data_IF_063629510420
#
_entry.id   IF_063629510420
#
_cell.length_a   1.000
_cell.length_b   1.000
_cell.length_c   1.000
_cell.angle_alpha   90.00
_cell.angle_beta   90.00
_cell.angle_gamma   90.00
#
_symmetry.space_group_name_H-M   'P 1'
#
loop_
_entity.id
_entity.type
_entity.pdbx_description
1 polymer ?
#
# COMPACT_ATOMS: atom_id res chain seq x y z
N UNK A 1 99.41 44.26 -14.53
CA UNK A 1 98.64 45.25 -13.65
C UNK A 1 97.82 46.01 -15.11
N UNK A 2 96.04 45.65 -14.22
CA UNK A 2 95.81 44.79 -12.88
C UNK A 2 94.40 44.71 -13.65
N UNK A 3 93.39 43.64 -13.61
CA UNK A 3 91.69 43.34 -13.38
C UNK A 3 91.46 43.92 -12.05
N UNK A 4 90.69 44.75 -11.73
CA UNK A 4 89.42 44.07 -11.46
C UNK A 4 87.86 44.84 -11.62
N UNK A 5 87.18 44.74 -11.47
CA UNK A 5 85.76 43.82 -10.43
C UNK A 5 84.36 43.78 -10.74
N UNK A 6 84.14 42.25 -10.35
CA UNK A 6 83.08 41.52 -10.30
C UNK A 6 81.60 42.41 -10.03
N UNK A 7 80.84 42.34 -10.40
CA UNK A 7 79.26 42.23 -10.31
C UNK A 7 78.64 41.52 -10.46
N UNK A 8 78.08 41.01 -9.47
CA UNK A 8 77.47 40.24 -8.64
C UNK A 8 76.28 40.99 -8.65
N UNK A 9 74.90 39.41 -8.78
CA UNK A 9 73.56 40.24 -8.32
C UNK A 9 72.52 40.26 -10.21
N UNK A 10 72.13 39.12 -10.06
CA UNK A 10 70.86 38.94 -9.26
C UNK A 10 70.33 37.51 -9.56
N UNK A 11 70.36 36.95 -8.14
CA UNK A 11 68.98 36.19 -7.77
C UNK A 11 67.77 36.28 -7.88
N UNK A 12 67.65 36.09 -9.29
CA UNK A 12 66.26 36.84 -9.31
C UNK A 12 65.29 35.18 -9.86
N UNK A 13 64.82 34.46 -9.15
CA UNK A 13 63.66 33.97 -8.77
C UNK A 13 63.37 32.79 -9.83
N UNK A 14 63.42 31.37 -10.07
CA UNK A 14 62.76 30.42 -10.59
C UNK A 14 61.22 30.28 -10.07
N UNK A 15 60.24 30.74 -10.68
CA UNK A 15 58.74 30.85 -10.40
C UNK A 15 58.69 29.30 -10.09
N UNK A 16 57.79 29.01 -9.07
CA UNK A 16 57.53 27.71 -8.63
C UNK A 16 56.47 27.01 -10.01
N UNK A 17 56.61 25.84 -10.23
CA UNK A 17 55.57 25.56 -11.49
C UNK A 17 54.20 25.53 -10.72
N UNK A 18 53.03 25.70 -11.49
CA UNK A 18 51.41 25.87 -11.00
C UNK A 18 51.71 24.19 -10.39
N UNK A 19 51.83 24.25 -9.11
CA UNK A 19 51.57 22.66 -8.64
C UNK A 19 49.71 21.82 -9.60
N UNK A 20 49.21 20.75 -9.31
CA UNK A 20 48.36 20.14 -10.02
C UNK A 20 47.30 20.54 -8.98
N UNK A 21 46.42 21.75 -9.39
CA UNK A 21 45.41 21.93 -9.13
C UNK A 21 44.63 20.81 -8.57
N UNK A 22 44.43 20.34 -6.94
CA UNK A 22 43.57 18.91 -7.39
C UNK A 22 42.14 18.98 -7.60
N UNK A 23 41.71 19.17 -8.88
CA UNK A 23 40.24 18.81 -9.34
C UNK A 23 39.31 17.36 -8.98
N UNK A 24 39.64 16.97 -7.92
CA UNK A 24 39.54 15.66 -7.67
C UNK A 24 38.28 15.92 -6.52
N UNK A 25 38.38 17.29 -5.54
CA UNK A 25 37.19 17.55 -5.03
C UNK A 25 35.06 17.93 -5.31
N UNK A 26 34.97 18.41 -6.87
CA UNK A 26 33.92 18.68 -7.48
C UNK A 26 32.64 17.56 -7.70
N UNK A 27 34.10 16.26 -8.20
CA UNK A 27 32.78 14.97 -9.18
C UNK A 27 32.46 14.24 -8.02
N UNK A 28 32.28 14.44 -6.74
CA UNK A 28 32.06 13.48 -6.08
C UNK A 28 30.85 14.10 -5.27
N UNK A 29 30.65 15.69 -5.27
CA UNK A 29 29.67 16.30 -4.89
C UNK A 29 28.28 16.55 -5.67
N UNK A 30 28.37 16.27 -6.60
CA UNK A 30 26.88 16.24 -7.78
C UNK A 30 26.23 14.99 -7.69
N UNK A 31 27.08 13.98 -7.39
CA UNK A 31 26.42 12.91 -7.22
C UNK A 31 25.53 12.62 -5.88
N UNK A 32 25.98 13.49 -4.83
CA UNK A 32 25.54 12.84 -3.45
C UNK A 32 23.76 13.79 -3.37
N UNK A 33 24.29 14.81 -4.20
CA UNK A 33 22.92 15.97 -4.30
C UNK A 33 21.82 15.49 -5.07
N UNK A 34 21.95 14.53 -5.99
CA UNK A 34 20.85 13.80 -6.47
C UNK A 34 20.03 12.53 -6.01
N UNK A 35 20.92 11.88 -5.25
CA UNK A 35 20.73 11.23 -4.60
C UNK A 35 19.66 11.59 -2.51
N UNK A 36 19.94 12.98 -2.91
CA UNK A 36 19.44 13.66 -1.39
C UNK A 36 18.13 14.03 -1.82
N UNK A 37 18.11 14.43 -3.13
CA UNK A 37 16.73 15.05 -3.78
C UNK A 37 15.69 13.42 -3.88
N UNK A 38 16.02 12.68 -4.34
CA UNK A 38 15.28 11.42 -4.73
C UNK A 38 15.07 10.80 -3.30
N UNK A 39 15.73 11.01 -2.58
CA UNK A 39 15.51 9.97 -0.88
C UNK A 39 14.63 11.14 -0.13
N UNK A 40 13.96 12.59 -0.79
CA UNK A 40 12.78 13.46 -0.32
C UNK A 40 11.55 12.62 -1.27
N UNK A 41 11.87 12.67 -2.43
CA UNK A 41 10.30 12.16 -2.60
C UNK A 41 10.47 11.01 -2.37
N UNK A 42 11.38 9.70 -2.29
CA UNK A 42 10.57 8.19 -1.71
C UNK A 42 9.97 8.19 -1.10
N UNK A 43 9.71 8.97 0.64
CA UNK A 43 8.68 8.34 1.54
C UNK A 43 6.98 9.18 0.72
N UNK A 44 7.52 10.14 -0.01
CA UNK A 44 6.12 10.45 -0.18
C UNK A 44 5.65 9.15 -1.33
N UNK A 45 6.20 8.81 -1.93
CA UNK A 45 5.72 7.64 -3.10
C UNK A 45 5.86 6.50 -2.75
N UNK A 46 6.39 6.07 -1.41
CA UNK A 46 6.05 4.84 -0.84
C UNK A 46 4.75 5.10 0.14
N UNK A 47 4.59 6.19 0.79
CA UNK A 47 2.99 6.88 1.30
C UNK A 47 1.88 6.58 0.86
N UNK A 48 1.83 7.66 -0.58
CA UNK A 48 1.06 7.06 -1.96
C UNK A 48 0.66 5.82 -2.38
N UNK A 49 1.57 5.12 -2.59
CA UNK A 49 1.93 3.64 -3.03
C UNK A 49 0.84 2.53 -2.00
N UNK A 50 1.31 2.54 -0.13
CA UNK A 50 0.39 2.14 0.45
C UNK A 50 -1.00 3.08 0.35
N UNK A 51 -1.22 4.11 0.25
CA UNK A 51 -2.70 4.65 0.26
C UNK A 51 -3.59 4.00 -1.49
N UNK A 52 -3.02 3.78 -1.81
CA UNK A 52 -3.12 2.98 -3.53
C UNK A 52 -3.48 1.35 -3.10
N UNK A 53 -2.47 1.00 -2.36
CA UNK A 53 -2.68 -0.21 -2.01
C UNK A 53 -4.01 -0.93 -0.72
N UNK A 54 -4.50 0.42 -0.05
CA UNK A 54 -5.20 0.33 1.26
C UNK A 54 -6.36 0.57 0.36
N UNK A 55 -6.61 1.29 -0.37
CA UNK A 55 -7.96 1.93 -1.62
C UNK A 55 -8.28 0.52 -2.68
N UNK A 56 -7.27 0.25 -2.97
CA UNK A 56 -7.19 -1.49 -3.50
C UNK A 56 -7.93 -2.73 -2.64
N UNK A 57 -7.31 -2.61 -1.40
CA UNK A 57 -8.14 -3.79 -0.58
C UNK A 57 -9.33 -3.77 0.21
N UNK A 58 -9.65 -2.04 0.14
CA UNK A 58 -11.32 -1.50 0.42
C UNK A 58 -12.06 -2.08 -0.76
N UNK A 59 -11.89 -1.73 -1.80
CA UNK A 59 -12.07 -2.19 -3.04
C UNK A 59 -12.80 -3.60 -3.27
N UNK A 60 -11.77 -4.04 -2.95
CA UNK A 60 -11.83 -5.91 -2.83
C UNK A 60 -12.75 -6.32 -1.65
N UNK A 61 -12.38 -5.79 -0.64
CA UNK A 61 -13.56 -6.08 0.77
C UNK A 61 -15.19 -5.93 0.51
N UNK A 62 -15.02 -4.80 -0.59
CA UNK A 62 -16.73 -4.43 -0.97
C UNK A 62 -17.28 -5.54 -1.86
N UNK A 63 -16.43 -6.18 -2.50
CA UNK A 63 -16.98 -7.08 -3.92
C UNK A 63 -16.78 -8.16 -3.40
N UNK A 64 -15.99 -8.86 -2.00
CA UNK A 64 -16.15 -9.80 -1.32
C UNK A 64 -17.61 -10.37 -0.39
N UNK A 65 -17.69 -8.72 0.05
CA UNK A 65 -19.11 -8.55 0.93
C UNK A 65 -19.93 -9.01 0.18
N UNK A 66 -20.61 -8.14 -1.05
CA UNK A 66 -21.56 -8.34 -1.81
C UNK A 66 -21.63 -9.97 -2.67
N UNK A 67 -20.42 -10.52 -3.04
CA UNK A 67 -20.54 -12.13 -3.55
C UNK A 67 -21.20 -12.47 -2.50
N UNK A 68 -20.63 -12.55 -1.39
CA UNK A 68 -21.45 -13.14 -0.16
C UNK A 68 -22.76 -12.66 0.30
N UNK A 69 -23.09 -12.03 0.30
CA UNK A 69 -24.74 -11.63 0.29
C UNK A 69 -25.61 -12.04 -0.57
N UNK A 70 -24.82 -12.41 -1.82
CA UNK A 70 -25.69 -12.54 -3.04
C UNK A 70 -25.74 -14.23 -3.04
N UNK A 71 -24.98 -14.90 -2.66
CA UNK A 71 -24.68 -16.85 -2.40
C UNK A 71 -25.38 -16.43 -1.06
N UNK A 72 -25.67 -15.85 0.03
CA UNK A 72 -26.47 -16.19 1.36
C UNK A 72 -27.85 -16.32 0.77
N UNK A 73 -28.61 -15.25 0.52
CA UNK A 73 -29.80 -15.36 -0.13
C UNK A 73 -29.80 -16.86 -1.24
N UNK A 74 -28.86 -16.67 -2.00
CA UNK A 74 -29.87 -17.73 -3.51
C UNK A 74 -29.38 -18.87 -2.28
N UNK A 75 -28.77 -19.13 -1.45
CA UNK A 75 -29.23 -20.46 -0.60
C UNK A 75 -30.60 -20.46 0.43
N UNK A 76 -30.75 -19.18 1.13
CA UNK A 76 -31.91 -19.41 1.47
C UNK A 76 -33.09 -18.91 0.96
N UNK A 77 -33.35 -18.75 -0.60
CA UNK A 77 -33.94 -18.83 -0.88
C UNK A 77 -35.04 -19.86 -1.49
N UNK A 78 -33.69 -21.02 -1.83
CA UNK A 78 -33.81 -22.28 -2.29
C UNK A 78 -34.33 -23.32 -0.85
N UNK A 79 -33.92 -22.90 0.21
CA UNK A 79 -33.98 -23.96 1.14
C UNK A 79 -35.02 -23.81 2.08
N UNK A 80 -35.53 -25.13 2.82
CA UNK A 80 -36.68 -25.66 3.54
C UNK A 80 -37.01 -24.50 4.37
N UNK A 81 -38.41 -24.43 4.12
CA UNK A 81 -39.51 -23.45 5.47
C UNK A 81 -38.73 -24.05 6.99
N UNK A 82 -37.97 -23.21 7.44
CA UNK A 82 -37.81 -23.50 9.35
C UNK A 82 -36.16 -23.53 9.34
N UNK A 83 -35.44 -23.68 8.22
CA UNK A 83 -33.81 -23.80 7.80
C UNK A 83 -32.95 -22.90 7.28
N UNK A 84 -34.23 -21.56 6.23
CA UNK A 84 -33.79 -20.62 5.45
C UNK A 84 -32.59 -19.72 6.02
N UNK A 85 -32.27 -19.43 7.28
CA UNK A 85 -31.54 -18.88 7.78
C UNK A 85 -30.63 -19.22 7.94
N UNK A 86 -30.14 -20.51 8.58
CA UNK A 86 -29.25 -21.29 8.41
C UNK A 86 -28.35 -21.57 7.23
N UNK A 87 -29.19 -21.79 6.52
CA UNK A 87 -28.27 -22.04 5.34
C UNK A 87 -28.09 -21.06 4.26
N UNK A 88 -29.12 -19.43 4.91
CA UNK A 88 -27.87 -18.04 4.33
C UNK A 88 -26.83 -17.91 4.90
N UNK A 89 -26.43 -18.29 6.41
CA UNK A 89 -25.60 -18.29 7.30
C UNK A 89 -24.33 -18.96 6.70
N UNK A 90 -24.72 -20.33 6.38
CA UNK A 90 -23.90 -21.62 6.43
C UNK A 90 -23.13 -20.87 4.49
N UNK A 91 -23.62 -20.68 3.43
CA UNK A 91 -23.67 -20.14 2.42
C UNK A 91 -22.92 -18.97 2.12
N UNK A 92 -23.22 -17.87 2.72
CA UNK A 92 -22.38 -16.49 3.24
C UNK A 92 -21.12 -16.66 3.97
N UNK A 93 -20.99 -17.45 4.59
CA UNK A 93 -19.56 -18.08 5.34
C UNK A 93 -18.67 -19.05 4.32
N UNK A 94 -18.98 -19.81 3.65
CA UNK A 94 -18.12 -20.56 2.92
C UNK A 94 -17.42 -20.24 2.23
N UNK A 95 -17.53 -18.68 1.21
CA UNK A 95 -16.28 -18.52 0.60
C UNK A 95 -15.27 -17.46 0.82
N UNK A 96 -15.60 -17.16 2.33
CA UNK A 96 -14.77 -16.44 2.94
C UNK A 96 -13.40 -16.57 3.13
N UNK A 97 -12.65 -15.93 2.36
CA UNK A 97 -11.00 -16.23 2.86
C UNK A 97 -10.86 -16.30 4.53
N UNK A 98 -9.96 -16.98 5.32
CA UNK A 98 -10.10 -16.70 6.81
C UNK A 98 -8.91 -15.95 7.07
N UNK A 99 -8.66 -14.72 6.00
CA UNK A 99 -8.15 -13.35 6.53
C UNK A 99 -8.95 -12.72 7.17
N UNK A 100 -10.46 -12.76 6.61
CA UNK A 100 -11.86 -12.00 6.50
C UNK A 100 -12.23 -12.36 8.01
N UNK A 101 -12.30 -11.08 8.85
CA UNK A 101 -13.56 -11.46 10.26
C UNK A 101 -14.53 -10.89 9.30
N UNK A 102 -15.89 -11.63 9.69
CA UNK A 102 -17.07 -10.91 8.95
C UNK A 102 -18.23 -11.55 10.31
N UNK A 103 -19.26 -10.62 10.11
CA UNK A 103 -20.64 -10.97 10.56
C UNK A 103 -21.91 -11.06 9.34
N UNK A 104 -22.30 -12.46 9.67
CA UNK A 104 -23.87 -12.36 8.45
C UNK A 104 -25.15 -12.06 9.26
N UNK A 105 -25.93 -11.25 8.87
CA UNK A 105 -27.15 -11.52 9.15
C UNK A 105 -28.32 -11.94 8.26
N UNK A 106 -28.60 -12.90 8.77
CA UNK A 106 -29.79 -13.57 7.62
C UNK A 106 -31.01 -13.56 8.27
N UNK A 107 -32.36 -12.90 7.66
CA UNK A 107 -33.70 -13.19 8.36
C UNK A 107 -34.69 -13.11 7.36
N UNK A 108 -35.87 -13.55 6.91
CA UNK A 108 -36.71 -13.57 6.34
C UNK A 108 -38.02 -12.74 6.39
N UNK A 109 -38.58 -12.15 5.54
CA UNK A 109 -39.46 -10.91 5.65
C UNK A 109 -40.37 -10.94 4.77
N UNK A 110 -41.70 -11.24 4.96
CA UNK A 110 -42.56 -11.96 3.73
C UNK A 110 -41.94 -12.71 2.86
N UNK A 111 -42.30 -12.40 1.84
CA UNK A 111 -42.10 -13.56 1.01
C UNK A 111 -40.35 -13.15 0.21
N UNK A 112 -39.55 -12.66 1.19
CA UNK A 112 -38.13 -12.29 0.66
C UNK A 112 -37.18 -13.02 1.59
N UNK A 113 -36.08 -13.48 1.53
CA UNK A 113 -35.25 -13.91 2.14
C UNK A 113 -33.91 -12.92 1.57
N UNK A 114 -33.62 -11.98 3.36
CA UNK A 114 -32.56 -10.83 3.23
C UNK A 114 -30.86 -11.20 3.88
N UNK A 115 -29.88 -11.12 3.07
CA UNK A 115 -29.03 -10.83 3.87
C UNK A 115 -28.33 -9.57 4.14
N UNK A 116 -27.43 -9.51 5.35
CA UNK A 116 -26.70 -8.67 5.11
C UNK A 116 -25.13 -8.91 5.53
N UNK A 117 -24.20 -9.06 5.21
CA UNK A 117 -22.70 -9.39 5.32
C UNK A 117 -21.61 -8.30 5.62
N UNK A 118 -21.39 -8.21 6.52
CA UNK A 118 -20.11 -7.11 7.35
C UNK A 118 -18.58 -7.75 7.61
N UNK A 119 -17.82 -7.36 6.79
CA UNK A 119 -16.77 -7.58 6.96
C UNK A 119 -15.72 -6.30 7.37
N UNK A 120 -14.55 -6.76 7.81
CA UNK A 120 -13.48 -6.05 8.19
C UNK A 120 -12.77 -5.94 7.68
N UNK A 121 -11.52 -4.95 7.12
CA UNK A 121 -10.53 -4.77 6.32
C UNK A 121 -9.39 -4.63 7.47
N UNK A 122 -8.57 -5.84 6.45
CA UNK A 122 -7.10 -5.99 6.89
C UNK A 122 -6.62 -4.86 6.68
N UNK A 123 -4.98 -4.37 7.84
CA UNK A 123 -4.31 -3.26 7.14
C UNK A 123 -2.85 -3.91 6.95
N UNK A 124 -2.73 -3.67 5.62
CA UNK A 124 -0.99 -4.00 5.20
C UNK A 124 -0.03 -5.50 5.73
N UNK A 125 -0.77 -5.91 6.37
CA UNK A 125 -0.47 -7.53 6.93
C UNK A 125 -2.25 -8.24 6.99
N UNK A 126 -2.25 -9.35 6.59
CA UNK A 126 -3.47 -10.17 7.11
C UNK A 126 -2.96 -10.84 8.40
N UNK A 127 -3.71 -10.47 9.17
CA UNK A 127 -3.14 -10.64 11.05
C UNK A 127 -2.35 -10.31 11.76
N UNK A 128 -2.23 -8.68 11.51
CA UNK A 128 -1.34 -8.49 12.73
C UNK A 128 -1.90 -6.89 13.11
N UNK A 129 -3.16 -6.59 12.41
CA UNK A 129 -3.59 -5.79 13.12
C UNK A 129 -5.06 -5.52 11.81
N UNK A 130 -6.17 -5.24 12.12
CA UNK A 130 -7.65 -4.99 11.47
C UNK A 130 -7.95 -3.37 12.00
N UNK A 131 -7.90 -2.94 10.55
CA UNK A 131 -8.61 -1.00 10.80
C UNK A 131 -9.99 -1.19 11.48
N UNK A 132 -10.92 -0.31 11.90
CA UNK A 132 -11.55 -0.31 12.79
C UNK A 132 -12.90 0.15 11.57
N UNK A 133 -12.97 -0.29 10.53
CA UNK A 133 -14.10 0.10 9.76
C UNK A 133 -14.51 -1.31 8.84
N UNK A 134 -15.86 -1.20 8.93
CA UNK A 134 -16.72 -2.36 8.70
C UNK A 134 -16.75 -2.22 7.45
N UNK A 135 -17.09 -3.05 6.56
CA UNK A 135 -17.84 -2.81 4.80
C UNK A 135 -18.53 -3.57 4.54
N UNK A 136 -20.09 -3.29 4.54
CA UNK A 136 -21.29 -3.87 4.53
C UNK A 136 -21.96 -4.38 2.74
N UNK A 137 -22.29 -5.50 2.90
CA UNK A 137 -23.04 -5.55 1.61
C UNK A 137 -24.16 -6.50 2.10
N UNK A 138 -25.26 -6.50 1.30
CA UNK A 138 -26.69 -6.34 1.85
C UNK A 138 -27.27 -6.69 0.12
N UNK A 139 -27.84 -8.03 0.29
CA UNK A 139 -28.91 -8.93 -0.48
C UNK A 139 -30.22 -8.88 -0.14
N UNK A 140 -31.46 -8.78 -1.39
CA UNK A 140 -32.33 -9.72 -1.26
C UNK A 140 -33.40 -10.58 -2.21
N UNK A 141 -33.95 -11.62 -2.02
CA UNK A 141 -34.54 -12.41 -3.10
C UNK A 141 -35.65 -12.59 -2.96
N UNK A 142 -36.58 -12.82 -3.28
CA UNK A 142 -38.20 -13.98 -3.00
C UNK A 142 -37.66 -15.53 -2.98
N UNK A 143 -39.12 -15.95 -2.16
CA UNK A 143 -38.70 -16.84 -1.50
C UNK A 143 -39.20 -18.32 -2.95
N UNK A 144 -38.50 -18.69 -3.40
CA UNK A 144 -38.71 -20.03 -4.70
C UNK A 144 -39.21 -20.71 -3.96
N UNK A 145 -39.03 -21.45 -2.94
CA UNK A 145 -39.32 -23.06 -2.03
C UNK A 145 -40.54 -23.07 -1.07
#
# INVERSE_FOLDING_TARGET
MSNPQIRADERGGVAPAPGPRRFLGRALDDRGQAAVEFTGLMPVILATAVLLWQAALVGYTFSLAGNAADEAVRAGTVALAGTRDAACEEAGEKDLPGAWDSTIDCWTEGDLVKAQVDLKVPVLFAGSVNFPFTVPGRSAAVKES
#
